data_IF_966875521291
#
_entry.id   IF_966875521291
#
_cell.length_a   1.000
_cell.length_b   1.000
_cell.length_c   1.000
_cell.angle_alpha   90.00
_cell.angle_beta   90.00
_cell.angle_gamma   90.00
#
_symmetry.space_group_name_H-M   'P 1'
#
loop_
_entity.id
_entity.type
_entity.pdbx_description
1 polymer ?
#
# COMPACT_ATOMS: atom_id res chain seq x y z
N UNK A 1 -49.79 -2.28 10.18
CA UNK A 1 -50.00 -2.15 8.97
C UNK A 1 -49.08 -0.96 8.56
N UNK A 2 -49.50 0.52 8.16
CA UNK A 2 -48.66 1.26 7.56
C UNK A 2 -47.38 0.75 8.15
N UNK A 3 -46.83 1.07 9.56
CA UNK A 3 -45.52 0.96 10.03
C UNK A 3 -44.69 0.18 9.55
N UNK A 4 -45.24 -0.99 8.92
CA UNK A 4 -44.34 -2.36 8.37
C UNK A 4 -44.33 -2.03 6.65
N UNK A 5 -44.89 -1.37 6.30
CA UNK A 5 -45.17 -1.04 4.86
C UNK A 5 -44.34 -0.03 4.53
N UNK A 6 -44.62 1.34 5.59
CA UNK A 6 -42.72 2.03 5.62
C UNK A 6 -41.64 1.21 5.58
N UNK A 7 -41.70 0.51 6.88
CA UNK A 7 -40.21 0.00 6.90
C UNK A 7 -39.89 -0.75 5.49
N UNK A 8 -40.49 -1.60 4.87
CA UNK A 8 -40.24 -2.62 3.77
C UNK A 8 -40.13 -1.44 2.52
N UNK A 9 -40.95 -0.21 2.60
CA UNK A 9 -40.37 0.61 1.70
C UNK A 9 -38.59 1.16 1.86
N UNK A 10 -38.31 1.69 2.88
CA UNK A 10 -36.75 2.16 3.37
C UNK A 10 -36.13 0.88 3.11
N UNK A 11 -36.38 -0.17 3.41
CA UNK A 11 -35.35 -1.24 3.11
C UNK A 11 -35.06 -1.42 2.09
N UNK A 12 -36.67 -1.57 1.40
CA UNK A 12 -36.06 -2.10 -0.73
C UNK A 12 -35.29 -0.78 -1.17
N UNK A 13 -35.38 0.89 -0.98
CA UNK A 13 -34.77 1.86 -1.45
C UNK A 13 -33.58 1.88 -0.44
N UNK A 14 -33.22 1.43 0.91
CA UNK A 14 -31.79 1.55 1.08
C UNK A 14 -30.63 -0.02 0.02
N UNK A 15 -31.27 -1.27 -0.01
CA UNK A 15 -30.57 -2.11 -0.47
C UNK A 15 -30.98 -1.65 -2.11
N UNK A 16 -32.04 -1.25 -2.69
CA UNK A 16 -31.53 -0.54 -3.90
C UNK A 16 -30.61 0.57 -4.44
N UNK A 17 -30.03 1.11 -3.78
CA UNK A 17 -29.24 2.42 -3.96
C UNK A 17 -28.25 1.15 -3.50
N UNK A 18 -27.37 0.80 -2.60
CA UNK A 18 -26.02 -0.12 -2.21
C UNK A 18 -26.11 -1.41 -3.82
N UNK A 19 -27.08 -2.23 -3.94
CA UNK A 19 -26.56 -2.73 -5.31
C UNK A 19 -26.53 -2.03 -6.74
N UNK A 20 -27.34 -0.69 -6.83
CA UNK A 20 -27.16 0.35 -8.17
C UNK A 20 -25.48 0.79 -7.59
N UNK A 21 -25.08 1.32 -6.60
CA UNK A 21 -23.70 1.61 -6.53
C UNK A 21 -22.72 0.48 -6.91
N UNK A 22 -22.97 -0.64 -6.19
CA UNK A 22 -21.78 -1.71 -6.55
C UNK A 22 -22.38 -2.35 -8.14
N UNK A 23 -23.03 -2.17 -8.54
CA UNK A 23 -23.05 -2.39 -10.05
C UNK A 23 -22.19 -1.54 -10.62
N UNK A 24 -22.35 0.10 -11.03
CA UNK A 24 -21.62 1.41 -11.42
C UNK A 24 -20.52 1.30 -10.97
N UNK A 25 -20.10 0.99 -9.94
CA UNK A 25 -18.48 1.00 -9.45
C UNK A 25 -18.15 -0.40 -9.77
N UNK A 26 -18.28 -1.19 -10.30
CA UNK A 26 -18.10 -2.62 -11.23
C UNK A 26 -18.12 -2.87 -12.37
N UNK A 27 -18.85 -2.10 -12.83
CA UNK A 27 -19.01 -1.60 -14.26
C UNK A 27 -17.52 -0.52 -14.65
N UNK A 28 -17.62 0.18 -13.95
CA UNK A 28 -16.58 1.43 -14.18
C UNK A 28 -15.05 0.98 -14.00
N UNK A 29 -15.23 0.19 -12.91
CA UNK A 29 -13.78 -0.58 -12.72
C UNK A 29 -13.22 -1.53 -14.19
N UNK A 30 -14.14 -2.08 -14.79
CA UNK A 30 -13.52 -2.66 -15.63
C UNK A 30 -13.46 -1.84 -17.29
N UNK A 31 -14.06 -1.11 -17.42
CA UNK A 31 -14.50 -0.16 -18.45
C UNK A 31 -13.98 1.32 -18.87
N UNK A 32 -13.10 2.01 -17.19
CA UNK A 32 -12.11 2.78 -17.36
C UNK A 32 -11.44 2.94 -17.89
N UNK A 33 -10.42 3.80 -18.38
CA UNK A 33 -9.27 4.16 -19.09
C UNK A 33 -8.24 3.86 -18.18
N UNK A 34 -7.83 2.55 -18.47
CA UNK A 34 -6.01 2.64 -17.59
C UNK A 34 -5.39 3.82 -18.66
N UNK A 35 -4.66 4.41 -17.79
CA UNK A 35 -3.80 5.60 -17.61
C UNK A 35 -2.42 4.64 -18.39
N UNK A 36 -2.70 5.37 -19.71
CA UNK A 36 -1.07 4.56 -20.26
C UNK A 36 0.29 4.90 -19.68
N UNK A 37 0.52 4.10 -19.50
CA UNK A 37 1.89 3.90 -18.42
C UNK A 37 3.07 5.33 -20.15
N UNK A 38 3.15 6.48 -19.63
CA UNK A 38 4.24 6.83 -20.48
C UNK A 38 5.30 6.36 -20.67
N UNK A 39 5.65 5.96 -22.19
CA UNK A 39 6.60 5.26 -22.63
C UNK A 39 7.94 6.15 -22.31
N UNK A 40 8.18 7.38 -21.66
CA UNK A 40 9.41 7.66 -22.18
C UNK A 40 10.48 7.56 -21.29
N UNK A 41 11.24 7.65 -21.29
CA UNK A 41 12.46 7.26 -20.59
C UNK A 41 12.68 7.75 -19.69
N UNK A 42 11.76 7.99 -18.50
CA UNK A 42 11.91 8.69 -17.27
C UNK A 42 13.10 8.45 -16.68
N UNK A 43 14.15 9.64 -16.28
CA UNK A 43 15.34 9.69 -14.96
C UNK A 43 14.46 8.73 -13.94
N UNK A 44 15.72 7.56 -13.58
CA UNK A 44 15.23 7.43 -12.60
C UNK A 44 15.49 7.83 -10.80
N UNK A 45 13.97 8.14 -10.38
CA UNK A 45 14.05 9.29 -9.58
C UNK A 45 14.40 8.79 -7.93
N UNK A 46 14.70 9.24 -7.12
CA UNK A 46 15.48 8.95 -6.06
C UNK A 46 14.12 8.59 -4.83
N UNK A 47 14.37 7.29 -4.44
CA UNK A 47 12.95 6.19 -3.63
C UNK A 47 13.95 5.87 -1.91
N UNK A 48 12.93 6.67 -0.98
CA UNK A 48 12.87 6.34 0.10
C UNK A 48 11.83 5.06 0.55
N UNK A 49 12.13 3.91 0.54
CA UNK A 49 11.55 3.14 1.11
C UNK A 49 11.09 3.26 2.99
N UNK A 50 10.41 3.09 3.28
CA UNK A 50 10.39 3.34 4.68
C UNK A 50 9.35 1.95 4.70
N UNK A 51 9.67 1.71 6.34
CA UNK A 51 9.28 0.26 6.60
C UNK A 51 9.45 0.11 8.06
N UNK A 52 8.33 0.66 8.68
CA UNK A 52 7.69 0.40 9.86
C UNK A 52 7.79 -0.44 10.19
N UNK A 53 8.38 -0.99 11.67
CA UNK A 53 8.36 -2.30 12.31
C UNK A 53 8.13 -2.03 13.74
N UNK A 54 6.86 -2.22 14.26
CA UNK A 54 6.68 -2.28 15.54
C UNK A 54 6.65 -4.29 16.01
N UNK A 55 7.69 -4.79 16.64
CA UNK A 55 7.56 -6.07 16.76
C UNK A 55 7.61 -7.20 16.21
N UNK A 56 8.18 -6.81 15.07
CA UNK A 56 7.51 -7.44 13.65
C UNK A 56 8.70 -8.60 13.26
N UNK A 57 9.53 -9.29 14.54
CA UNK A 57 10.50 -9.81 14.09
C UNK A 57 10.82 -11.19 13.06
N UNK A 58 9.57 -11.89 13.06
CA UNK A 58 9.28 -12.80 12.18
C UNK A 58 9.25 -12.55 10.74
N UNK A 59 8.63 -11.09 10.64
CA UNK A 59 8.12 -11.17 8.86
C UNK A 59 9.43 -10.14 8.28
N UNK A 60 10.18 -9.19 9.16
CA UNK A 60 10.80 -8.30 8.73
C UNK A 60 11.86 -8.67 7.91
N UNK A 61 12.91 -9.92 8.08
CA UNK A 61 13.87 -10.01 7.09
C UNK A 61 12.86 -10.23 5.55
N UNK A 62 12.20 -11.06 5.27
CA UNK A 62 11.81 -11.48 3.93
C UNK A 62 11.28 -10.32 3.49
N UNK A 63 10.69 -8.87 4.07
CA UNK A 63 10.43 -7.64 3.34
C UNK A 63 11.19 -7.06 2.93
N UNK A 64 11.84 -6.75 3.84
CA UNK A 64 13.65 -6.05 3.34
C UNK A 64 14.66 -6.99 2.62
N UNK A 65 14.28 -7.96 2.31
CA UNK A 65 14.76 -8.89 1.44
C UNK A 65 14.49 -8.59 -0.65
N UNK A 66 12.99 -8.49 -0.19
CA UNK A 66 12.39 -7.99 -0.81
C UNK A 66 12.78 -6.97 -2.08
N UNK A 67 12.76 -5.63 -0.86
CA UNK A 67 13.07 -4.29 -1.15
C UNK A 67 14.73 -4.33 -1.52
N UNK A 68 15.52 -5.10 -1.31
CA UNK A 68 16.92 -4.78 -1.12
C UNK A 68 16.84 -5.49 -2.97
N UNK A 69 16.62 -6.55 -3.51
CA UNK A 69 16.42 -7.51 -4.58
C UNK A 69 15.81 -6.25 -6.00
N UNK A 70 15.62 -5.18 -5.84
CA UNK A 70 14.85 -4.07 -6.78
C UNK A 70 15.97 -4.43 -7.79
N UNK A 71 15.02 -4.64 -9.22
CA UNK A 71 15.73 -4.56 -10.32
C UNK A 71 15.92 -3.02 -10.73
N UNK A 72 16.38 -2.06 -10.00
CA UNK A 72 16.05 -0.44 -10.04
C UNK A 72 17.81 -0.12 -9.30
N UNK A 73 18.10 1.12 -10.05
CA UNK A 73 19.72 1.65 -9.57
C UNK A 73 19.67 1.56 -8.04
N UNK A 74 20.95 1.33 -7.70
CA UNK A 74 21.46 0.72 -6.10
C UNK A 74 21.75 2.25 -5.71
N UNK A 75 21.97 3.37 -6.47
CA UNK A 75 21.98 4.98 -5.64
C UNK A 75 20.96 5.53 -5.75
N UNK A 76 19.97 5.19 -6.12
CA UNK A 76 18.59 5.78 -6.64
C UNK A 76 17.43 5.25 -5.84
N UNK A 77 17.56 4.47 -5.08
CA UNK A 77 16.92 4.54 -3.60
C UNK A 77 17.78 3.92 -2.09
N UNK A 78 17.04 4.15 -1.36
CA UNK A 78 17.24 3.76 0.16
C UNK A 78 16.21 2.40 0.99
N UNK A 79 16.88 1.85 1.72
CA UNK A 79 15.97 1.45 2.35
C UNK A 79 15.79 1.76 3.83
N UNK A 80 14.82 2.18 4.56
CA UNK A 80 15.12 2.75 5.95
C UNK A 80 13.91 1.69 6.66
N UNK A 81 14.06 0.75 7.85
CA UNK A 81 13.93 0.72 8.50
C UNK A 81 13.48 1.44 9.91
N UNK A 82 12.34 1.34 10.20
CA UNK A 82 12.12 1.66 11.53
C UNK A 82 11.76 0.80 12.98
N UNK A 83 12.85 0.68 13.36
CA UNK A 83 12.83 -0.94 14.35
C UNK A 83 12.14 -0.27 15.82
N UNK A 84 10.79 -0.79 16.34
CA UNK A 84 10.55 -0.13 17.05
C UNK A 84 10.10 -1.17 18.34
N UNK A 85 10.72 -1.95 19.16
CA UNK A 85 11.18 -2.74 20.08
C UNK A 85 11.10 -4.19 19.92
N UNK A 86 11.98 -3.96 18.70
CA UNK A 86 12.32 -5.63 17.90
C UNK A 86 13.45 -5.88 18.64
N UNK A 87 13.56 -7.67 19.20
CA UNK A 87 14.50 -7.87 19.61
C UNK A 87 15.93 -7.27 19.23
N UNK A 88 17.01 -7.37 19.92
CA UNK A 88 18.44 -7.02 19.67
C UNK A 88 19.30 -8.25 18.79
N UNK A 89 18.66 -9.36 18.32
CA UNK A 89 19.35 -10.35 17.20
C UNK A 89 18.55 -10.26 15.98
N UNK A 90 17.43 -9.57 15.91
CA UNK A 90 16.94 -9.03 14.69
C UNK A 90 17.43 -7.83 14.33
N UNK A 91 17.62 -6.53 15.28
CA UNK A 91 18.37 -5.60 14.77
C UNK A 91 19.72 -5.99 14.79
N UNK A 92 20.73 -6.68 15.39
CA UNK A 92 21.96 -7.01 14.55
C UNK A 92 21.88 -7.75 13.38
N UNK A 93 21.11 -8.93 12.61
CA UNK A 93 20.98 -8.98 11.68
C UNK A 93 20.48 -8.14 10.50
N UNK A 94 19.67 -7.05 10.95
CA UNK A 94 19.23 -5.66 9.96
C UNK A 94 20.58 -4.66 9.85
N UNK A 95 21.15 -4.74 10.88
CA UNK A 95 22.25 -4.07 10.63
C UNK A 95 23.30 -4.38 9.85
N UNK A 96 23.30 -5.58 9.41
CA UNK A 96 24.45 -6.23 8.66
C UNK A 96 24.11 -6.20 7.35
N UNK A 97 22.94 -5.65 6.99
CA UNK A 97 22.12 -5.27 5.70
C UNK A 97 22.69 -4.22 4.82
N UNK A 98 22.70 -3.59 3.55
CA UNK A 98 23.03 -2.40 2.60
C UNK A 98 21.43 -1.52 3.18
N UNK A 99 20.97 -1.04 4.63
CA UNK A 99 19.64 0.03 4.62
C UNK A 99 20.15 0.54 5.71
N UNK A 100 19.10 2.02 5.88
CA UNK A 100 18.98 2.65 7.36
C UNK A 100 18.38 1.76 8.26
N UNK A 101 19.02 1.70 9.78
CA UNK A 101 18.26 1.19 10.55
C UNK A 101 18.31 2.36 11.48
N UNK A 102 16.94 2.64 11.57
CA UNK A 102 16.43 3.90 12.84
C UNK A 102 16.11 2.64 13.97
N UNK A 103 16.84 2.30 15.41
CA UNK A 103 16.31 1.85 16.51
C UNK A 103 15.41 2.76 17.65
N UNK A 104 14.27 2.80 17.65
CA UNK A 104 13.53 3.51 18.38
C UNK A 104 13.17 2.50 19.30
N UNK A 105 12.44 3.52 20.48
CA UNK A 105 11.02 3.05 21.58
C UNK A 105 10.69 3.85 22.33
N UNK A 106 9.65 3.79 21.30
CA UNK A 106 8.64 4.91 21.74
C UNK A 106 7.66 4.84 22.96
N UNK A 107 7.01 5.46 23.73
CA UNK A 107 6.68 5.45 24.74
C UNK A 107 5.04 4.71 24.00
N UNK A 108 4.50 5.63 23.85
CA UNK A 108 3.29 5.01 22.70
C UNK A 108 3.26 4.94 21.52
N UNK A 109 3.84 4.25 20.67
CA UNK A 109 4.10 3.51 19.51
C UNK A 109 3.20 3.42 18.45
N UNK A 110 3.17 4.25 17.51
CA UNK A 110 2.50 4.15 16.15
C UNK A 110 2.90 4.61 15.15
N UNK A 111 2.26 3.70 13.69
CA UNK A 111 3.27 3.82 12.55
C UNK A 111 3.43 5.24 12.26
N UNK A 112 2.44 6.08 12.33
CA UNK A 112 2.81 8.18 12.33
C UNK A 112 4.02 8.30 12.71
N UNK A 113 4.24 7.83 14.42
CA UNK A 113 5.19 8.65 15.06
C UNK A 113 6.62 7.86 14.41
N UNK A 114 6.80 6.72 14.09
CA UNK A 114 7.70 6.05 13.00
C UNK A 114 8.25 6.72 12.00
N UNK A 115 6.95 6.94 10.86
CA UNK A 115 7.10 7.50 9.36
C UNK A 115 7.53 9.01 9.94
N UNK A 116 7.07 9.91 10.20
CA UNK A 116 7.69 11.55 10.99
C UNK A 116 8.76 11.32 11.38
N UNK A 117 9.16 10.13 12.08
CA UNK A 117 10.71 10.57 12.34
C UNK A 117 11.64 10.15 11.40
N UNK A 118 11.09 8.90 10.78
CA UNK A 118 12.19 8.74 9.45
C UNK A 118 11.98 9.77 8.45
N UNK A 119 11.13 10.56 8.15
CA UNK A 119 10.75 11.30 7.33
C UNK A 119 11.67 12.49 7.65
N UNK A 120 11.60 13.19 8.81
CA UNK A 120 12.34 14.74 9.60
C UNK A 120 13.87 14.47 9.10
N UNK A 121 14.28 13.33 9.12
CA UNK A 121 15.98 12.54 8.66
C UNK A 121 15.94 12.45 7.21
N UNK A 122 15.05 12.68 6.50
CA UNK A 122 15.58 11.88 4.90
C UNK A 122 15.21 13.21 4.06
N UNK A 123 16.42 13.67 3.23
CA UNK A 123 16.71 14.76 2.33
C UNK A 123 16.73 14.53 1.03
N UNK A 124 16.19 15.21 -0.19
CA UNK A 124 16.54 15.09 -1.40
C UNK A 124 16.25 13.40 -2.72
N UNK A 125 14.96 12.69 -1.49
CA UNK A 125 14.22 12.19 -2.05
C UNK A 125 13.02 12.38 -3.11
N UNK A 126 12.42 11.95 -4.21
CA UNK A 126 11.79 12.69 -5.00
C UNK A 126 10.42 11.65 -4.32
N UNK A 127 10.49 10.65 -3.92
CA UNK A 127 9.17 9.42 -3.41
C UNK A 127 9.67 8.82 -2.61
N UNK A 128 8.53 8.75 -1.47
CA UNK A 128 8.45 8.12 -0.11
C UNK A 128 7.52 6.69 -0.02
N UNK A 129 8.13 6.32 -0.31
CA UNK A 129 7.43 4.34 -0.33
C UNK A 129 6.99 3.88 0.96
N UNK A 130 5.98 3.96 1.33
CA UNK A 130 5.58 3.51 2.96
C UNK A 130 4.94 1.77 2.89
N UNK A 131 6.02 0.76 2.98
CA UNK A 131 5.74 -0.46 3.01
C UNK A 131 5.62 -0.91 4.36
N UNK A 132 4.78 -1.79 4.84
CA UNK A 132 4.26 -2.54 6.35
C UNK A 132 5.27 -4.35 6.22
N UNK A 133 5.83 -4.30 7.41
CA UNK A 133 6.82 -5.19 7.68
C UNK A 133 6.80 -6.39 7.12
N UNK A 134 5.52 -6.80 7.08
CA UNK A 134 4.81 -7.98 6.88
C UNK A 134 4.36 -8.23 5.48
N UNK A 135 4.82 -6.86 4.62
CA UNK A 135 4.54 -7.01 2.99
C UNK A 135 5.80 -7.22 2.12
N UNK A 136 5.49 -8.06 0.82
CA UNK A 136 6.90 -7.89 0.02
C UNK A 136 6.73 -7.43 -1.43
N UNK A 137 7.38 -6.86 -2.23
CA UNK A 137 7.16 -6.30 -3.40
C UNK A 137 8.32 -6.90 -4.49
N UNK A 138 7.93 -7.41 -5.38
CA UNK A 138 8.66 -7.64 -6.90
C UNK A 138 9.33 -7.33 -6.76
N UNK A 139 10.57 -7.78 -7.74
CA UNK A 139 11.64 -6.87 -8.47
C UNK A 139 11.54 -5.78 -9.23
N UNK A 140 10.79 -6.11 -10.00
CA UNK A 140 10.39 -4.61 -10.70
C UNK A 140 9.10 -3.37 -10.11
N UNK A 141 9.30 -3.89 -9.00
CA UNK A 141 8.30 -3.13 -8.08
C UNK A 141 8.71 -1.22 -8.39
N UNK A 142 9.83 -0.81 -7.88
CA UNK A 142 10.37 0.46 -8.17
C UNK A 142 10.16 1.16 -9.72
N UNK A 143 10.69 0.09 -10.43
CA UNK A 143 10.23 0.26 -11.94
C UNK A 143 8.70 0.97 -12.44
N UNK A 144 7.93 0.00 -11.74
CA UNK A 144 6.72 0.24 -11.99
C UNK A 144 5.81 1.92 -11.52
N UNK A 145 6.88 1.55 -9.90
CA UNK A 145 6.58 3.20 -9.36
C UNK A 145 7.10 4.63 -10.36
N UNK A 146 8.16 3.87 -10.13
CA UNK A 146 8.98 5.49 -11.27
C UNK A 146 7.98 5.25 -12.88
N UNK A 147 7.72 4.49 -13.29
CA UNK A 147 6.33 4.64 -14.16
C UNK A 147 5.54 5.44 -14.46
N UNK A 148 4.77 5.74 -13.08
CA UNK A 148 3.63 6.06 -12.58
C UNK A 148 3.88 7.89 -12.85
N UNK A 149 2.77 8.31 -14.16
CA UNK A 149 2.39 9.81 -14.15
C UNK A 149 2.20 10.45 -12.64
N UNK A 150 3.03 11.19 -12.16
CA UNK A 150 3.45 12.43 -11.31
C UNK A 150 3.06 13.46 -11.81
N UNK A 151 1.75 13.76 -12.12
CA UNK A 151 1.61 15.29 -12.24
C UNK A 151 1.05 15.84 -11.27
N UNK A 152 1.66 17.03 -10.73
CA UNK A 152 1.72 18.06 -9.70
C UNK A 152 0.62 18.44 -8.81
N UNK A 153 -1.02 17.38 -9.49
CA UNK A 153 -2.03 17.26 -8.30
C UNK A 153 -2.24 16.36 -7.36
N UNK A 154 -1.38 14.93 -7.81
CA UNK A 154 -0.86 13.80 -6.87
C UNK A 154 -0.18 13.75 -5.86
N UNK A 155 -0.40 13.75 -5.19
CA UNK A 155 0.09 13.78 -3.47
C UNK A 155 0.09 11.99 -3.22
N UNK A 156 -0.20 11.43 -3.56
CA UNK A 156 -0.26 10.17 -2.99
C UNK A 156 -0.64 9.08 -4.22
N UNK A 157 -0.23 7.71 -4.12
CA UNK A 157 -0.41 6.42 -5.14
C UNK A 157 -0.91 5.80 -4.11
N UNK A 158 -1.69 4.62 -4.12
CA UNK A 158 -1.42 3.34 -3.81
C UNK A 158 -1.28 2.04 -4.97
N UNK A 159 -0.52 1.49 -4.39
CA UNK A 159 -0.35 0.28 -5.66
C UNK A 159 -1.45 -0.72 -5.06
N UNK A 160 -1.56 -1.84 -6.32
CA UNK A 160 -2.33 -2.49 -5.97
C UNK A 160 -1.59 -3.81 -5.19
N UNK A 161 -2.72 -4.31 -4.23
CA UNK A 161 -2.44 -5.44 -3.27
C UNK A 161 -2.65 -6.76 -3.40
N UNK A 162 -2.24 -7.88 -3.94
CA UNK A 162 -2.22 -9.09 -3.77
C UNK A 162 -2.00 -9.92 -2.27
N UNK A 163 -2.84 -10.86 -2.51
CA UNK A 163 -2.70 -12.25 -0.96
C UNK A 163 -1.09 -12.81 -1.53
N UNK A 164 -0.84 -12.77 -0.50
CA UNK A 164 0.40 -13.24 -0.26
C UNK A 164 0.64 -14.87 -0.81
N UNK A 165 -0.05 -15.63 0.61
CA UNK A 165 -1.09 -16.62 0.42
C UNK A 165 -2.44 -17.84 0.19
N UNK A 166 -2.63 -18.20 -0.69
CA UNK A 166 -3.36 -18.60 -1.04
C UNK A 166 -3.91 -20.10 -0.85
N UNK A 167 -3.39 -20.64 0.40
CA UNK A 167 -3.42 -22.18 0.42
C UNK A 167 -4.13 -22.75 1.35
N UNK A 168 -5.07 -21.74 2.15
CA UNK A 168 -6.35 -22.19 2.41
C UNK A 168 -7.19 -21.30 2.29
N UNK A 169 -8.80 -21.92 2.27
CA UNK A 169 -10.19 -21.91 1.77
C UNK A 169 -9.95 -20.71 2.37
N UNK A 170 -9.56 -20.05 3.65
CA UNK A 170 -9.88 -18.60 4.28
C UNK A 170 -8.82 -17.62 3.84
N UNK A 171 -7.59 -17.92 3.32
CA UNK A 171 -6.85 -16.89 2.81
C UNK A 171 -6.71 -16.99 1.23
N UNK A 172 -7.84 -17.75 0.62
CA UNK A 172 -8.24 -17.74 -0.80
C UNK A 172 -9.79 -16.54 -0.66
N UNK A 173 -10.96 -16.48 0.22
CA UNK A 173 -11.63 -15.74 0.88
C UNK A 173 -10.63 -14.42 1.07
N UNK A 174 -10.06 -14.31 1.69
CA UNK A 174 -9.28 -12.67 1.86
C UNK A 174 -8.75 -12.16 0.47
N UNK A 175 -7.85 -13.16 -0.07
CA UNK A 175 -7.78 -12.91 -1.56
C UNK A 175 -8.46 -12.16 -2.57
N UNK A 176 -9.62 -12.98 -2.20
CA UNK A 176 -11.18 -12.49 -3.13
C UNK A 176 -11.67 -10.99 -2.76
N UNK A 177 -11.51 -10.92 -1.57
CA UNK A 177 -12.02 -9.92 -0.73
C UNK A 177 -11.06 -8.89 -1.27
N UNK A 178 -9.72 -8.88 -1.23
CA UNK A 178 -8.72 -7.57 -1.32
C UNK A 178 -8.88 -7.33 -2.67
N UNK A 179 -9.07 -8.66 -3.63
CA UNK A 179 -9.34 -8.27 -5.20
C UNK A 179 -10.90 -7.32 -5.55
N UNK A 180 -11.72 -7.52 -5.01
CA UNK A 180 -12.51 -7.09 -4.53
C UNK A 180 -12.91 -5.22 -4.34
N UNK A 181 -12.32 -5.74 -3.00
CA UNK A 181 -11.85 -4.10 -2.93
C UNK A 181 -10.62 -3.00 -3.66
N UNK A 182 -10.23 -3.85 -4.06
CA UNK A 182 -9.06 -3.19 -5.34
C UNK A 182 -9.85 -2.73 -6.59
N UNK A 183 -11.04 -3.39 -6.94
CA UNK A 183 -11.65 -3.15 -8.01
C UNK A 183 -12.54 -2.42 -8.34
N UNK A 184 -13.89 -3.11 -7.35
CA UNK A 184 -15.00 -1.71 -6.95
C UNK A 184 -15.20 -0.89 -6.10
N UNK A 185 -14.03 -0.24 -5.51
CA UNK A 185 -13.64 0.97 -4.40
C UNK A 185 -12.21 1.22 -4.34
N UNK A 186 -11.62 0.63 -4.68
CA UNK A 186 -10.52 1.35 -5.54
C UNK A 186 -10.78 2.30 -7.04
N UNK A 187 -10.55 1.19 -7.90
CA UNK A 187 -10.13 1.57 -9.63
C UNK A 187 -11.37 2.12 -10.02
N UNK A 188 -12.97 1.30 -9.32
CA UNK A 188 -14.04 1.98 -9.87
C UNK A 188 -14.05 3.07 -9.85
N UNK A 189 -13.82 3.62 -8.20
CA UNK A 189 -13.34 4.78 -8.07
C UNK A 189 -12.50 6.23 -8.68
N UNK A 190 -11.52 5.88 -9.17
CA UNK A 190 -10.68 6.36 -9.75
C UNK A 190 -11.27 6.66 -11.39
N UNK A 191 -12.08 5.20 -11.95
CA UNK A 191 -12.12 5.55 -13.16
C UNK A 191 -13.34 7.18 -13.96
N UNK A 192 -13.74 6.88 -12.60
CA UNK A 192 -14.95 7.79 -12.16
C UNK A 192 -14.86 9.19 -11.87
N UNK A 193 -13.69 9.52 -11.70
CA UNK A 193 -12.68 10.51 -11.40
C UNK A 193 -12.81 11.26 -10.14
N UNK A 194 -13.12 9.83 -9.37
CA UNK A 194 -13.08 10.28 -7.92
C UNK A 194 -11.57 9.79 -7.09
N UNK A 195 -11.57 10.46 -6.28
CA UNK A 195 -10.51 9.71 -4.94
C UNK A 195 -10.77 8.23 -4.66
N UNK A 196 -9.92 8.06 -4.53
CA UNK A 196 -9.96 6.67 -3.77
C UNK A 196 -9.21 6.48 -2.33
N UNK A 197 -9.59 5.82 -1.29
CA UNK A 197 -9.34 5.78 0.00
C UNK A 197 -7.91 5.11 -0.15
N UNK A 198 -7.23 6.27 0.56
CA UNK A 198 -5.93 5.29 0.84
C UNK A 198 -5.86 4.29 2.17
N UNK A 199 -5.53 3.03 1.89
CA UNK A 199 -5.50 2.30 2.58
C UNK A 199 -4.31 1.98 4.16
N UNK A 200 -4.38 2.78 5.25
CA UNK A 200 -2.84 2.30 5.81
C UNK A 200 -3.63 0.78 6.56
N UNK A 201 -2.55 0.11 5.85
CA UNK A 201 -2.56 -1.30 6.57
C UNK A 201 -2.62 -0.62 8.58
N UNK A 202 -3.64 -1.83 9.06
CA UNK A 202 -3.44 -1.05 10.61
C UNK A 202 -2.39 -2.48 11.21
#
# INVERSE_FOLDING_TARGET
MLLIRLLEIILFVCFSVNILYLLVFSIASVFGKREKREKEAVSFRRVAILVPAYKEDRVIMECVESCLRQNYPHDRYDVVVISDRMEAVTNGRLSALPLILEVVRFENSTKAKALNLAMSHLSGYDLALILDADNTIGPDYLNQVNAAPFNGNIVGYQTHRTAKNKNTSLAYLDAVSEEINNSIFRQGHVNMGLSAALIGSV
#
